data_IF_239012091415
#
_entry.id   IF_239012091415
#
_cell.length_a   1.000
_cell.length_b   1.000
_cell.length_c   1.000
_cell.angle_alpha   90.00
_cell.angle_beta   90.00
_cell.angle_gamma   90.00
#
_symmetry.space_group_name_H-M   'P 1'
#
loop_
_entity.id
_entity.type
_entity.pdbx_description
1 polymer ?
#
# COMPACT_ATOMS: atom_id res chain seq x y z
N UNK A 1 -14.27 -18.22 27.70
CA UNK A 1 -15.03 -17.06 27.44
C UNK A 1 -13.65 -15.88 26.89
N UNK A 2 -12.25 -16.22 27.26
CA UNK A 2 -11.09 -15.12 27.04
C UNK A 2 -10.51 -15.32 25.43
N UNK A 3 -10.59 -16.24 25.21
CA UNK A 3 -10.14 -17.35 23.86
C UNK A 3 -11.21 -16.39 22.86
N UNK A 4 -11.70 -15.98 23.05
CA UNK A 4 -12.92 -15.72 21.62
C UNK A 4 -12.89 -14.20 20.96
N UNK A 5 -12.19 -13.24 21.94
CA UNK A 5 -12.09 -11.74 22.34
C UNK A 5 -10.38 -11.70 21.63
N UNK A 6 -9.54 -12.93 21.44
CA UNK A 6 -8.48 -12.50 20.75
C UNK A 6 -7.83 -12.42 19.79
N UNK A 7 -9.00 -13.18 19.28
CA UNK A 7 -9.10 -13.96 17.51
C UNK A 7 -9.73 -12.82 16.94
N UNK A 8 -10.95 -12.54 17.11
CA UNK A 8 -11.20 -11.29 16.68
C UNK A 8 -10.76 -9.85 16.68
N UNK A 9 -9.88 -9.44 17.64
CA UNK A 9 -8.76 -8.61 17.47
C UNK A 9 -7.78 -8.94 16.38
N UNK A 10 -7.04 -9.93 15.74
CA UNK A 10 -6.18 -9.97 15.15
C UNK A 10 -6.78 -9.90 14.21
N UNK A 11 -7.82 -10.81 13.55
CA UNK A 11 -8.45 -10.60 12.03
C UNK A 11 -8.78 -8.85 11.27
N UNK A 12 -9.44 -8.10 12.13
CA UNK A 12 -8.98 -7.13 11.75
C UNK A 12 -8.46 -6.13 11.45
N UNK A 13 -7.57 -6.24 12.25
CA UNK A 13 -6.07 -5.75 11.86
C UNK A 13 -5.82 -6.02 10.50
N UNK A 14 -5.89 -7.04 10.07
CA UNK A 14 -5.28 -7.53 8.65
C UNK A 14 -6.19 -6.83 7.99
N UNK A 15 -7.48 -6.33 7.69
CA UNK A 15 -8.27 -6.26 6.65
C UNK A 15 -8.19 -4.33 6.83
N UNK A 16 -8.15 -3.45 8.13
CA UNK A 16 -7.70 -2.85 8.20
C UNK A 16 -6.63 -1.61 7.63
N UNK A 17 -5.48 -2.58 7.97
CA UNK A 17 -4.25 -2.42 7.23
C UNK A 17 -4.65 -2.62 5.66
N UNK A 18 -4.91 -3.70 5.04
CA UNK A 18 -5.25 -3.24 3.83
C UNK A 18 -5.76 -2.10 3.28
N UNK A 19 -6.96 -1.62 3.75
CA UNK A 19 -7.70 -0.57 3.48
C UNK A 19 -6.81 0.74 3.81
N UNK A 20 -6.42 0.77 4.85
CA UNK A 20 -4.92 1.62 4.87
C UNK A 20 -3.82 2.17 3.95
N UNK A 21 -3.56 0.27 3.29
CA UNK A 21 -2.23 0.85 2.45
C UNK A 21 -3.47 0.88 1.25
N UNK A 22 -4.31 0.75 0.51
CA UNK A 22 -5.39 0.41 -0.89
C UNK A 22 -5.31 2.45 -0.52
N UNK A 23 -5.56 3.06 0.10
CA UNK A 23 -5.92 4.26 0.42
C UNK A 23 -4.27 5.03 -0.08
N UNK A 24 -3.55 4.54 0.92
CA UNK A 24 -2.20 5.72 0.55
C UNK A 24 -1.59 5.12 -1.08
N UNK A 25 -1.72 3.92 -1.30
CA UNK A 25 -1.04 3.38 -3.08
C UNK A 25 -2.32 4.18 -4.41
N UNK A 26 -3.27 4.86 -3.67
CA UNK A 26 -4.06 6.04 -4.54
C UNK A 26 -3.57 7.50 -4.02
N UNK A 27 -2.99 7.57 -3.19
CA UNK A 27 -2.90 9.09 -3.14
C UNK A 27 -3.63 9.90 -2.06
N UNK A 28 -4.59 9.22 -1.69
CA UNK A 28 -6.23 10.16 -1.03
C UNK A 28 -5.85 10.04 0.57
N UNK A 29 -6.16 11.16 0.64
CA UNK A 29 -6.43 11.61 2.69
C UNK A 29 -7.01 11.21 3.52
N UNK A 30 -6.99 11.18 4.31
CA UNK A 30 -8.32 10.63 5.72
C UNK A 30 -9.38 11.69 5.43
N UNK A 31 -9.28 13.09 4.81
CA UNK A 31 -10.42 13.86 4.55
C UNK A 31 -11.23 13.93 3.75
N UNK A 32 -10.23 13.36 2.46
CA UNK A 32 -11.40 12.93 1.15
C UNK A 32 -12.06 11.48 1.73
N UNK A 33 -11.62 10.41 2.19
CA UNK A 33 -12.23 9.36 2.88
C UNK A 33 -12.97 9.68 3.44
N UNK A 34 -13.30 10.45 4.45
CA UNK A 34 -14.43 10.84 5.31
C UNK A 34 -15.15 11.35 4.50
N UNK A 35 -14.90 12.44 3.83
CA UNK A 35 -16.14 13.05 3.03
C UNK A 35 -17.03 11.92 2.17
N UNK A 36 -16.58 10.72 1.44
CA UNK A 36 -16.92 9.62 0.66
C UNK A 36 -18.27 9.43 1.38
N UNK A 37 -17.67 8.72 2.92
CA UNK A 37 -18.63 8.25 3.61
C UNK A 37 -19.47 9.37 4.04
N UNK A 38 -19.32 10.39 4.03
CA UNK A 38 -20.09 11.38 4.91
C UNK A 38 -19.93 11.52 6.28
N UNK A 39 -18.85 11.41 6.90
CA UNK A 39 -18.25 11.43 8.15
C UNK A 39 -16.94 12.14 8.39
N UNK A 40 -16.78 12.51 9.64
CA UNK A 40 -16.04 13.68 9.90
C UNK A 40 -14.68 12.84 9.70
N UNK A 41 -13.09 13.24 10.34
CA UNK A 41 -11.92 12.49 9.61
C UNK A 41 -11.43 11.99 11.01
N UNK A 42 -11.65 12.56 12.53
CA UNK A 42 -11.37 11.86 13.13
C UNK A 42 -12.04 10.22 13.08
N UNK A 43 -13.04 10.06 13.23
CA UNK A 43 -14.54 9.23 12.70
C UNK A 43 -13.83 8.05 11.89
N UNK A 44 -13.62 8.67 10.54
CA UNK A 44 -12.55 7.80 9.57
C UNK A 44 -11.31 7.73 10.30
N UNK A 45 -10.38 8.23 10.68
CA UNK A 45 -9.24 7.36 11.47
C UNK A 45 -9.58 6.45 11.99
N UNK A 46 -10.56 6.38 13.19
CA UNK A 46 -10.75 5.36 14.11
C UNK A 46 -11.36 3.85 13.53
N UNK A 47 -12.41 4.38 12.06
CA UNK A 47 -12.70 3.44 11.49
C UNK A 47 -11.45 2.54 10.90
N UNK A 48 -10.61 3.27 10.11
CA UNK A 48 -9.40 3.07 9.65
C UNK A 48 -8.26 2.09 10.38
N UNK A 49 -7.97 2.44 11.76
CA UNK A 49 -7.48 1.63 12.76
C UNK A 49 -8.70 0.76 12.97
N UNK A 50 -9.50 0.35 12.69
CA UNK A 50 -10.48 -0.89 13.48
C UNK A 50 -10.80 -0.19 14.90
N UNK A 51 -10.94 0.56 15.34
CA UNK A 51 -11.29 1.21 16.86
C UNK A 51 -12.52 1.33 16.79
N UNK A 52 -13.71 1.83 15.73
CA UNK A 52 -14.58 2.42 15.15
C UNK A 52 -15.10 1.28 13.68
N UNK A 53 -16.65 0.48 14.09
CA UNK A 53 -16.84 -0.80 12.67
C UNK A 53 -17.28 0.01 11.78
N UNK A 54 -16.95 -0.29 10.35
CA UNK A 54 -17.21 0.06 8.89
C UNK A 54 -18.31 -0.81 8.74
N UNK A 55 -19.87 0.18 8.28
CA UNK A 55 -20.68 -0.43 7.84
C UNK A 55 -20.89 -0.84 6.47
N UNK A 56 -21.51 -1.91 5.78
CA UNK A 56 -21.76 -2.14 4.80
C UNK A 56 -21.68 -1.66 3.42
N UNK A 57 -22.90 -0.21 3.72
CA UNK A 57 -23.21 0.74 3.27
C UNK A 57 -21.69 2.07 2.64
N UNK A 58 -20.95 1.68 4.37
CA UNK A 58 -19.70 2.39 4.02
C UNK A 58 -18.49 1.87 3.45
N UNK A 59 -18.34 0.56 3.17
CA UNK A 59 -17.45 -0.40 2.59
C UNK A 59 -18.18 -0.66 1.26
N UNK A 60 -19.28 -0.64 0.34
CA UNK A 60 -19.69 -0.15 -0.99
C UNK A 60 -18.94 1.30 -1.26
N UNK A 61 -19.28 2.39 -0.76
CA UNK A 61 -18.84 3.43 -0.78
C UNK A 61 -17.20 3.76 -0.93
N UNK A 62 -16.35 3.20 0.22
CA UNK A 62 -15.30 3.49 0.12
C UNK A 62 -14.76 2.90 -1.13
N UNK A 63 -14.68 1.18 -1.06
CA UNK A 63 -14.84 0.19 -2.20
C UNK A 63 -14.75 1.00 -3.85
N UNK A 64 -16.26 1.54 -3.64
CA UNK A 64 -16.07 2.23 -5.38
C UNK A 64 -15.41 3.71 -5.17
N UNK A 65 -14.99 3.91 -3.86
CA UNK A 65 -13.45 5.38 -4.21
C UNK A 65 -12.42 5.14 -4.79
N UNK A 66 -12.09 3.50 -4.47
CA UNK A 66 -11.05 2.86 -4.30
C UNK A 66 -10.41 2.25 -5.73
N UNK A 67 -12.05 1.76 -6.39
CA UNK A 67 -12.07 1.35 -7.60
C UNK A 67 -11.30 -0.48 -7.20
N UNK A 68 -11.93 -0.92 -6.38
CA UNK A 68 -12.03 -2.28 -6.20
C UNK A 68 -13.24 -2.85 -5.49
N UNK A 69 -13.41 -4.32 -5.71
CA UNK A 69 -14.84 -4.93 -4.62
C UNK A 69 -14.38 -4.81 -3.94
N UNK A 70 -15.60 -5.23 -2.84
CA UNK A 70 -15.67 -4.70 -1.10
C UNK A 70 -15.22 -6.25 -0.57
N UNK A 71 -15.47 -7.70 -1.61
CA UNK A 71 -14.56 -8.60 -1.31
C UNK A 71 -12.95 -8.72 -0.77
N UNK A 72 -13.01 -7.79 -2.45
CA UNK A 72 -11.29 -7.82 -2.44
C UNK A 72 -10.58 -7.13 -1.19
N UNK A 73 -11.27 -6.25 -0.78
CA UNK A 73 -10.98 -5.21 0.87
C UNK A 73 -11.35 -6.35 1.79
N UNK A 74 -12.36 -7.00 2.06
CA UNK A 74 -12.39 -8.02 3.27
C UNK A 74 -12.24 -9.17 3.05
N UNK A 75 -11.53 -9.72 1.93
CA UNK A 75 -11.12 -11.08 2.45
C UNK A 75 -9.96 -11.80 2.53
N UNK A 76 -9.43 -12.05 4.23
CA UNK A 76 -8.50 -12.56 4.42
C UNK A 76 -7.55 -13.75 3.12
N UNK A 77 -7.21 -13.11 1.88
CA UNK A 77 -6.43 -14.44 0.76
C UNK A 77 -5.18 -14.48 2.14
N UNK A 78 -5.06 -15.32 2.64
CA UNK A 78 -3.96 -15.97 2.76
C UNK A 78 -3.03 -15.35 1.85
N UNK A 79 -2.15 -14.42 2.52
CA UNK A 79 -0.73 -14.23 2.07
C UNK A 79 0.07 -15.34 1.66
N UNK A 80 -0.26 -16.16 0.59
CA UNK A 80 0.88 -16.90 0.05
C UNK A 80 2.64 -16.01 0.19
N UNK A 81 2.89 -16.06 1.49
CA UNK A 81 4.10 -16.14 1.75
C UNK A 81 5.02 -17.08 1.20
N UNK A 82 5.40 -17.09 0.27
CA UNK A 82 6.34 -18.20 0.34
C UNK A 82 7.35 -18.31 0.81
N UNK A 83 7.62 -18.81 2.34
CA UNK A 83 8.54 -18.96 3.22
C UNK A 83 9.50 -19.48 2.38
N UNK A 84 10.52 -19.09 1.39
CA UNK A 84 11.48 -19.71 1.36
C UNK A 84 12.74 -19.46 2.88
N UNK A 85 12.53 -20.05 4.17
CA UNK A 85 12.66 -20.53 5.36
C UNK A 85 13.88 -21.55 5.14
N UNK A 86 15.04 -21.65 4.44
CA UNK A 86 16.29 -22.38 4.51
C UNK A 86 16.36 -22.04 6.18
N UNK A 87 16.01 -23.14 6.79
CA UNK A 87 16.22 -22.92 8.48
C UNK A 87 18.09 -23.37 8.57
N UNK A 88 18.67 -21.99 9.07
CA UNK A 88 19.35 -22.36 10.20
C UNK A 88 20.08 -20.74 10.13
N UNK A 89 19.61 -20.48 11.29
CA UNK A 89 21.04 -19.89 12.28
C UNK A 89 19.84 -19.16 13.93
N UNK A 90 19.51 -20.04 14.83
CA UNK A 90 19.43 -19.07 15.68
C UNK A 90 19.95 -17.83 16.54
N UNK A 91 18.97 -17.17 16.82
CA UNK A 91 19.25 -15.84 17.41
C UNK A 91 17.73 -14.72 17.25
N UNK A 92 17.78 -14.34 18.79
CA UNK A 92 16.35 -13.68 18.37
C UNK A 92 16.11 -12.09 17.94
N UNK A 93 15.43 -11.47 17.98
CA UNK A 93 14.84 -10.31 18.07
C UNK A 93 15.83 -8.86 17.98
N UNK A 94 15.94 -8.86 16.51
CA UNK A 94 16.05 -7.41 15.87
C UNK A 94 15.42 -7.53 14.51
N UNK A 95 14.13 -6.81 14.31
CA UNK A 95 13.62 -6.76 13.35
C UNK A 95 14.50 -5.96 12.20
N UNK A 96 15.91 -6.84 11.57
CA UNK A 96 15.97 -6.04 10.27
C UNK A 96 15.23 -6.96 9.39
N UNK A 97 13.93 -6.97 9.09
CA UNK A 97 13.67 -7.30 7.33
C UNK A 97 14.79 -5.96 6.46
N UNK A 98 15.57 -6.65 6.21
CA UNK A 98 16.99 -6.78 5.13
C UNK A 98 15.91 -7.59 3.99
N UNK A 99 15.77 -6.50 3.39
CA UNK A 99 14.67 -6.59 2.05
C UNK A 99 15.77 -7.17 0.99
N UNK A 100 16.41 -8.33 0.60
CA UNK A 100 17.49 -8.44 -0.59
C UNK A 100 16.83 -8.16 -1.77
N UNK A 101 17.03 -6.89 -1.92
CA UNK A 101 16.36 -6.15 -3.34
C UNK A 101 17.41 -6.92 -4.31
N UNK A 102 16.92 -8.11 -5.39
CA UNK A 102 17.47 -8.91 -6.17
C UNK A 102 18.62 -7.81 -7.35
N UNK A 103 19.69 -8.00 -7.56
CA UNK A 103 20.84 -6.91 -8.25
C UNK A 103 20.03 -7.18 -9.68
N UNK A 104 19.40 -7.47 -10.25
CA UNK A 104 18.39 -7.24 -11.56
C UNK A 104 17.40 -6.14 -11.65
N UNK A 105 16.61 -6.29 -10.32
CA UNK A 105 15.96 -5.20 -10.32
C UNK A 105 16.92 -3.64 -9.97
N UNK A 106 17.70 -3.78 -9.49
CA UNK A 106 18.74 -2.97 -9.34
C UNK A 106 18.92 -2.30 -10.77
N UNK A 107 19.81 -2.85 -11.33
CA UNK A 107 20.26 -3.25 -13.12
C UNK A 107 19.26 -2.51 -13.54
N UNK A 108 18.05 -2.69 -14.11
CA UNK A 108 17.39 -2.60 -14.87
C UNK A 108 16.95 -1.07 -14.05
N UNK A 109 16.52 -1.09 -12.77
CA UNK A 109 16.19 0.83 -12.97
C UNK A 109 17.62 1.61 -12.73
N UNK A 110 18.94 1.55 -13.27
CA UNK A 110 19.80 2.21 -13.26
C UNK A 110 19.76 2.07 -14.86
N UNK A 111 19.28 1.06 -15.73
CA UNK A 111 19.49 1.17 -17.08
C UNK A 111 18.57 2.35 -17.51
N UNK A 112 16.91 2.08 -16.53
CA UNK A 112 15.68 3.06 -17.00
C UNK A 112 16.62 4.47 -16.60
N UNK A 113 16.89 4.59 -15.60
CA UNK A 113 17.72 6.11 -15.59
C UNK A 113 18.61 6.85 -16.54
N UNK A 114 19.14 5.56 -16.99
CA UNK A 114 20.23 6.38 -17.91
C UNK A 114 19.63 6.24 -19.09
N UNK A 115 18.86 6.16 -20.13
CA UNK A 115 18.16 6.16 -20.65
C UNK A 115 17.15 7.42 -20.44
N UNK A 116 16.43 7.57 -19.62
CA UNK A 116 15.98 8.93 -19.53
C UNK A 116 16.85 9.75 -19.27
N UNK A 117 17.93 9.65 -18.82
CA UNK A 117 19.22 11.13 -18.75
C UNK A 117 19.53 11.32 -20.50
N UNK A 118 19.67 10.42 -21.25
CA UNK A 118 20.02 10.25 -22.23
C UNK A 118 19.04 11.22 -23.02
N UNK A 119 17.80 10.64 -22.81
CA UNK A 119 17.04 11.65 -23.91
C UNK A 119 16.66 13.36 -23.28
N UNK A 120 16.72 13.74 -22.06
CA UNK A 120 16.83 14.80 -21.57
C UNK A 120 18.07 15.92 -22.38
N UNK A 121 19.01 14.54 -22.23
CA UNK A 121 20.21 15.67 -23.02
C UNK A 121 19.98 15.86 -24.44
N UNK A 122 19.35 14.92 -25.44
CA UNK A 122 18.54 15.03 -26.38
C UNK A 122 17.87 16.34 -26.98
N UNK A 123 16.87 16.36 -26.11
CA UNK A 123 15.41 16.75 -26.22
C UNK A 123 16.95 18.60 -25.75
N UNK A 124 17.08 18.60 -24.71
CA UNK A 124 17.63 20.10 -24.54
C UNK A 124 18.63 20.64 -25.42
N UNK A 125 19.60 19.72 -26.35
CA UNK A 125 19.99 20.19 -27.52
C UNK A 125 18.98 20.51 -28.73
N UNK A 126 17.72 19.54 -28.63
CA UNK A 126 16.81 19.87 -29.65
C UNK A 126 15.92 21.63 -29.37
N UNK A 127 15.94 21.73 -28.31
CA UNK A 127 15.44 22.82 -28.13
C UNK A 127 16.67 24.26 -27.82
N UNK A 128 17.49 23.73 -27.91
CA UNK A 128 18.72 24.71 -27.90
C UNK A 128 18.56 24.93 -29.68
N UNK A 129 18.66 24.49 -30.43
CA UNK A 129 18.97 24.65 -31.67
C UNK A 129 17.70 25.12 -32.22
N UNK A 130 16.14 25.24 -31.44
CA UNK A 130 14.85 25.63 -32.31
C UNK A 130 15.55 27.27 -31.41
N UNK A 131 15.73 27.09 -30.47
CA UNK A 131 15.94 28.70 -29.71
C UNK A 131 16.95 29.56 -30.45
N UNK A 132 17.42 28.85 -31.21
CA UNK A 132 18.82 30.06 -31.79
C UNK A 132 18.51 30.00 -33.40
N UNK A 133 17.07 29.17 -33.87
CA UNK A 133 16.85 29.61 -35.06
C UNK A 133 15.44 30.47 -35.19
#
# INVERSE_FOLDING_TARGET
>A
MTFFFYICGKHAKTIMEKLKNLRKQRGFSQEYMSRIISTDTSNYSRKENGDVKIYDEEWEKLAKALGVEVEEIKEEKPSHVVNFNDTSTNSGAFLNNYYNIPDYILENQQNYINLLKEQIEVLKEENKKLKEQ
#
